data_IF_841557078761
#
_entry.id   IF_841557078761
#
_cell.length_a   1.000
_cell.length_b   1.000
_cell.length_c   1.000
_cell.angle_alpha   90.00
_cell.angle_beta   90.00
_cell.angle_gamma   90.00
#
_symmetry.space_group_name_H-M   'P 1'
#
loop_
_entity.id
_entity.type
_entity.pdbx_description
1 polymer ?
#
# COMPACT_ATOMS: atom_id res chain seq x y z
N UNK A 1 -15.90 -5.30 -8.71
CA UNK A 1 -14.86 -5.12 -7.33
C UNK A 1 -13.61 -4.70 -8.01
N UNK A 2 -12.46 -3.72 -7.18
CA UNK A 2 -11.59 -3.68 -7.47
C UNK A 2 -10.30 -4.20 -6.59
N UNK A 3 -8.76 -4.43 -7.45
CA UNK A 3 -7.93 -5.02 -6.35
C UNK A 3 -7.38 -3.70 -5.50
N UNK A 4 -7.18 -4.01 -4.48
CA UNK A 4 -6.01 -2.75 -4.15
C UNK A 4 -4.82 -3.51 -3.22
N UNK A 5 -3.67 -3.10 -3.34
CA UNK A 5 -2.24 -3.70 -2.93
C UNK A 5 -2.48 -2.71 -1.43
N UNK A 6 -1.94 -3.59 -0.58
CA UNK A 6 -1.64 -2.71 0.83
C UNK A 6 -0.45 -3.17 1.42
N UNK A 7 0.10 -2.45 1.86
CA UNK A 7 1.69 -2.44 1.74
C UNK A 7 2.47 -1.86 3.49
N UNK A 8 1.13 -2.12 4.35
CA UNK A 8 1.04 -1.07 5.70
C UNK A 8 0.08 -1.72 6.92
N UNK A 9 -0.32 -0.42 7.19
CA UNK A 9 -1.54 -1.02 8.38
C UNK A 9 -2.26 -2.17 8.31
N UNK A 10 -3.24 -2.50 6.67
CA UNK A 10 -3.81 -3.44 6.49
C UNK A 10 -3.51 -4.52 6.34
N UNK A 11 -1.63 -4.83 6.71
CA UNK A 11 -1.74 -6.30 6.13
C UNK A 11 -1.63 -7.25 7.34
N UNK A 12 -1.92 -8.43 6.45
CA UNK A 12 -2.23 -9.27 7.67
C UNK A 12 -3.61 -9.43 7.80
N UNK A 13 -4.33 -8.43 7.92
CA UNK A 13 -5.37 -7.87 8.87
C UNK A 13 -6.33 -7.13 8.29
N UNK A 14 -7.52 -7.81 7.73
CA UNK A 14 -8.40 -6.89 7.32
C UNK A 14 -9.37 -6.44 8.32
N UNK A 15 -9.41 -4.83 8.56
CA UNK A 15 -9.69 -4.40 9.83
C UNK A 15 -10.42 -3.21 9.49
N UNK A 16 -11.60 -2.66 10.05
CA UNK A 16 -12.18 -1.67 9.54
C UNK A 16 -12.47 -1.32 8.59
N UNK A 17 -12.41 -0.50 7.66
CA UNK A 17 -12.73 -0.48 5.99
C UNK A 17 -12.69 -1.38 5.32
N UNK A 18 -11.39 -2.53 5.45
CA UNK A 18 -11.16 -3.86 5.03
C UNK A 18 -11.96 -4.69 5.47
N UNK A 19 -12.62 -4.47 6.65
CA UNK A 19 -13.55 -5.75 7.14
C UNK A 19 -13.77 -6.54 5.86
N UNK A 20 -14.96 -6.31 4.82
CA UNK A 20 -15.39 -6.89 4.09
C UNK A 20 -14.56 -7.30 2.51
N UNK A 21 -13.42 -6.96 3.04
CA UNK A 21 -12.79 -7.10 1.87
C UNK A 21 -12.09 -8.49 1.68
N UNK A 22 -11.84 -9.14 0.29
CA UNK A 22 -11.47 -10.70 0.06
C UNK A 22 -10.22 -10.74 0.14
N UNK A 23 -9.23 -11.69 0.75
CA UNK A 23 -7.86 -10.95 0.56
C UNK A 23 -7.07 -12.10 -0.84
N UNK A 24 -6.52 -11.44 -1.81
CA UNK A 24 -6.16 -12.76 -2.74
C UNK A 24 -4.49 -13.44 -2.60
N UNK A 25 -4.32 -12.63 -1.88
CA UNK A 25 -2.66 -13.34 -1.52
C UNK A 25 -1.69 -12.07 -1.10
N UNK A 26 -0.35 -12.86 -1.36
CA UNK A 26 0.72 -11.95 -1.09
C UNK A 26 1.55 -11.38 -2.54
N UNK A 27 1.57 -10.66 -2.62
CA UNK A 27 2.49 -10.09 -3.80
C UNK A 27 3.56 -9.24 -3.95
N UNK A 28 4.51 -8.89 -4.71
CA UNK A 28 5.05 -7.59 -4.59
C UNK A 28 5.11 -6.54 -5.64
N UNK A 29 5.22 -5.61 -5.68
CA UNK A 29 5.94 -4.60 -6.59
C UNK A 29 7.15 -3.62 -6.45
N UNK A 30 7.33 -2.71 -7.85
CA UNK A 30 8.55 -1.87 -7.61
C UNK A 30 7.98 -0.47 -6.95
N UNK A 31 9.55 -0.73 -6.32
CA UNK A 31 9.40 0.94 -5.90
C UNK A 31 10.61 0.71 -4.57
N UNK A 32 10.02 1.77 -3.19
CA UNK A 32 10.32 1.66 -1.96
C UNK A 32 9.37 1.92 -1.28
N UNK A 33 9.76 1.50 0.21
CA UNK A 33 8.85 2.19 1.20
C UNK A 33 9.64 2.91 2.08
N UNK A 34 8.89 3.94 2.95
CA UNK A 34 9.64 4.93 4.07
C UNK A 34 8.99 4.93 5.39
N UNK A 35 9.77 4.97 6.40
CA UNK A 35 8.74 4.46 7.41
C UNK A 35 8.45 6.58 7.58
N UNK A 36 7.30 6.73 7.62
CA UNK A 36 6.76 8.20 7.30
C UNK A 36 6.57 8.45 8.87
N UNK A 37 5.70 7.51 10.14
CA UNK A 37 6.05 7.54 11.61
C UNK A 37 5.71 6.08 11.87
N UNK A 38 5.73 6.00 13.13
CA UNK A 38 5.56 4.71 13.61
C UNK A 38 4.69 3.64 13.70
N UNK A 39 3.42 4.43 12.92
CA UNK A 39 2.56 3.67 12.27
C UNK A 39 2.29 3.07 10.78
N UNK A 40 2.51 4.18 10.24
CA UNK A 40 2.34 3.38 8.66
C UNK A 40 3.63 4.12 7.63
N UNK A 41 3.36 3.31 6.25
CA UNK A 41 4.75 3.64 5.41
C UNK A 41 4.27 4.75 4.72
N UNK A 42 5.33 5.35 3.56
CA UNK A 42 4.58 5.66 2.33
C UNK A 42 5.41 5.63 1.54
N UNK A 43 4.92 4.76 0.21
CA UNK A 43 5.25 4.08 -0.81
C UNK A 43 5.56 5.56 -1.94
N UNK A 44 6.90 5.13 -2.71
CA UNK A 44 6.99 5.70 -3.69
C UNK A 44 7.39 4.88 -4.47
N UNK A 45 7.10 5.56 -5.64
CA UNK A 45 6.90 4.87 -7.29
C UNK A 45 8.60 5.33 -7.74
N UNK A 46 9.15 4.79 -7.29
CA UNK A 46 10.98 4.59 -7.99
C UNK A 46 11.79 3.67 -7.77
N UNK A 47 13.28 3.75 -8.12
CA UNK A 47 14.18 3.04 -8.08
C UNK A 47 13.45 1.48 -8.87
N UNK A 48 14.21 0.21 -8.19
CA UNK A 48 14.17 -1.08 -8.70
C UNK A 48 14.31 -1.93 -7.02
N UNK A 49 14.01 -1.44 -6.25
CA UNK A 49 13.10 -2.24 -5.34
C UNK A 49 12.21 -3.16 -4.87
N UNK A 50 11.99 -3.61 -3.92
CA UNK A 50 10.51 -4.74 -4.40
C UNK A 50 9.72 -4.29 -2.91
N UNK A 51 8.69 -4.23 -3.16
CA UNK A 51 7.73 -3.85 -1.77
C UNK A 51 6.70 -5.10 -1.41
N UNK A 52 6.57 -5.56 -0.61
CA UNK A 52 5.95 -6.65 0.15
C UNK A 52 4.43 -6.52 0.34
N UNK A 53 3.43 -6.95 -0.43
CA UNK A 53 2.35 -6.30 0.29
C UNK A 53 1.09 -7.39 0.08
N UNK A 54 -0.14 -7.23 0.48
CA UNK A 54 -1.02 -8.15 0.39
C UNK A 54 -2.23 -7.39 -0.61
N UNK A 55 -3.23 -7.83 -1.26
CA UNK A 55 -3.90 -7.71 -2.66
C UNK A 55 -5.28 -8.34 -1.74
N UNK A 56 -6.18 -7.02 -1.80
CA UNK A 56 -7.65 -7.72 -1.68
C UNK A 56 -8.39 -6.72 -2.56
N UNK A 57 -9.11 -8.00 -2.82
CA UNK A 57 -10.94 -7.06 -3.28
C UNK A 57 -11.82 -6.66 -2.68
N UNK A 58 -11.83 -5.67 -3.27
CA UNK A 58 -12.64 -4.53 -2.73
C UNK A 58 -13.57 -3.78 -3.28
N UNK A 59 -14.87 -3.48 -3.08
CA UNK A 59 -16.12 -2.62 -3.44
C UNK A 59 -15.34 -1.26 -3.58
N UNK A 60 -15.67 -0.58 -4.72
CA UNK A 60 -15.26 0.23 -5.21
C UNK A 60 -15.76 1.25 -4.47
N UNK A 61 -17.08 1.38 -3.95
CA UNK A 61 -17.63 2.23 -3.32
C UNK A 61 -17.23 2.75 -1.70
N UNK A 62 -15.99 1.55 -0.95
CA UNK A 62 -15.09 2.05 -0.16
C UNK A 62 -14.14 3.23 -0.46
N UNK A 63 -13.59 3.65 -1.60
CA UNK A 63 -12.51 4.59 -2.13
C UNK A 63 -12.81 5.54 -1.59
N UNK A 64 -13.87 6.16 -1.40
CA UNK A 64 -14.54 7.90 -1.01
C UNK A 64 -13.68 7.91 0.07
N UNK A 65 -13.97 6.76 1.70
CA UNK A 65 -13.87 6.67 2.87
C UNK A 65 -12.56 6.40 2.83
N UNK A 66 -12.04 5.92 2.28
CA UNK A 66 -10.46 4.96 2.24
C UNK A 66 -9.63 6.52 1.84
N UNK A 67 -9.97 7.13 1.13
CA UNK A 67 -8.94 7.96 0.90
C UNK A 67 -9.38 9.32 1.75
N UNK A 68 -10.25 9.79 2.23
CA UNK A 68 -10.00 10.28 3.25
C UNK A 68 -9.33 9.80 4.51
N UNK A 69 -9.27 8.40 4.97
CA UNK A 69 -8.65 8.00 6.15
C UNK A 69 -7.25 7.91 5.74
N UNK A 70 -6.70 7.64 4.30
CA UNK A 70 -5.80 8.16 3.88
C UNK A 70 -4.74 8.78 4.38
N UNK A 71 -5.43 10.28 4.03
CA UNK A 71 -5.53 11.70 3.65
C UNK A 71 -4.72 12.43 2.48
N UNK A 72 -4.60 13.78 3.03
CA UNK A 72 -3.79 14.25 2.23
C UNK A 72 -2.79 14.15 1.35
N UNK A 73 -1.12 13.37 2.22
CA UNK A 73 -0.12 12.55 1.66
C UNK A 73 -0.36 11.73 1.22
N UNK A 74 -1.16 11.34 0.80
CA UNK A 74 -1.49 9.96 -0.26
C UNK A 74 -2.21 10.01 -1.15
N UNK A 75 -2.45 9.55 -2.45
CA UNK A 75 -2.93 9.76 -3.47
C UNK A 75 -3.27 8.19 -4.06
N UNK A 76 -4.27 8.11 -4.41
CA UNK A 76 -4.41 6.57 -4.84
C UNK A 76 -3.82 6.73 -6.35
N UNK A 77 -3.22 5.39 -7.11
CA UNK A 77 -2.75 5.55 -8.41
C UNK A 77 -2.70 3.94 -8.30
N UNK A 78 -2.94 3.73 -9.97
CA UNK A 78 -3.08 2.33 -10.41
C UNK A 78 -1.29 1.65 -10.42
N UNK A 79 -1.55 0.32 -10.13
CA UNK A 79 0.12 -0.35 -10.01
C UNK A 79 -0.46 -1.87 -10.18
N UNK A 80 1.07 -2.39 -10.80
CA UNK A 80 0.41 -3.73 -11.58
C UNK A 80 1.79 -4.68 -11.07
N UNK A 81 1.27 -5.77 -10.23
CA UNK A 81 2.05 -6.49 -9.30
C UNK A 81 2.68 -7.25 -9.87
N UNK A 82 3.93 -7.98 -9.52
CA UNK A 82 4.76 -8.97 -10.11
C UNK A 82 3.83 -10.41 -10.87
N UNK A 83 2.70 -10.70 -10.10
CA UNK A 83 1.94 -11.38 -10.03
C UNK A 83 0.98 -10.74 -11.60
N UNK A 84 0.76 -10.28 -11.66
CA UNK A 84 0.59 -9.31 -13.35
C UNK A 84 -0.98 -8.81 -12.94
N UNK A 85 -0.96 -8.49 -11.65
CA UNK A 85 -2.04 -8.03 -11.21
C UNK A 85 -2.59 -6.39 -11.30
N UNK A 86 -3.37 -6.27 -12.02
CA UNK A 86 -3.36 -4.33 -11.89
C UNK A 86 -4.10 -4.28 -10.27
N UNK A 87 -4.03 -3.16 -9.54
CA UNK A 87 -4.10 -2.68 -8.50
C UNK A 87 -3.95 -1.75 -8.05
N UNK A 88 -4.75 -0.65 -7.00
CA UNK A 88 -4.82 0.50 -6.51
C UNK A 88 -4.04 0.47 -5.57
N UNK A 89 -3.26 1.40 -5.25
CA UNK A 89 -2.81 1.72 -4.06
C UNK A 89 -2.30 2.83 -3.72
N UNK A 90 -2.16 3.12 -2.15
CA UNK A 90 -1.94 4.60 -2.11
C UNK A 90 -0.44 5.24 -1.88
N UNK A 91 -0.18 6.00 -2.51
CA UNK A 91 1.28 6.43 -3.23
C UNK A 91 1.44 7.76 -2.40
N UNK A 92 2.48 7.81 -1.54
CA UNK A 92 2.84 9.36 -0.77
C UNK A 92 3.19 10.16 -1.62
N UNK A 93 3.08 11.65 -1.45
CA UNK A 93 3.38 12.66 -2.08
C UNK A 93 4.42 13.71 -1.84
N UNK A 94 4.66 13.33 -0.67
CA UNK A 94 5.71 14.33 -0.30
C UNK A 94 7.11 13.73 -0.25
N UNK A 95 8.36 14.80 0.36
CA UNK A 95 9.79 14.47 -0.30
C UNK A 95 9.61 13.34 1.17
N UNK A 96 10.54 12.23 1.00
CA UNK A 96 11.29 10.92 1.71
C UNK A 96 12.47 11.29 2.40
N UNK A 97 13.39 12.43 2.00
CA UNK A 97 14.58 12.49 2.19
C UNK A 97 15.07 12.39 3.66
N UNK A 98 14.12 12.74 4.29
CA UNK A 98 14.14 12.61 6.16
C UNK A 98 13.52 11.38 6.58
N UNK A 99 13.20 10.32 6.00
CA UNK A 99 12.77 9.72 6.20
C UNK A 99 13.50 8.20 6.24
N UNK A 100 13.63 7.03 7.41
CA UNK A 100 14.49 6.16 6.95
C UNK A 100 13.89 4.75 5.94
N UNK A 101 14.67 3.90 4.86
CA UNK A 101 13.70 3.85 4.18
C UNK A 101 13.56 2.21 4.67
N UNK A 102 12.75 1.16 3.87
CA UNK A 102 12.61 0.11 4.91
C UNK A 102 12.94 -0.69 3.76
N UNK A 103 14.53 -1.57 4.15
CA UNK A 103 15.37 -1.68 3.48
C UNK A 103 14.73 -3.51 2.73
N UNK A 104 14.42 -4.26 3.62
CA UNK A 104 13.38 -5.24 3.08
C UNK A 104 12.38 -5.23 2.02
N UNK A 105 11.67 -3.72 2.33
CA UNK A 105 10.47 -3.55 0.89
C UNK A 105 9.19 -4.03 1.85
N UNK A 106 9.27 -4.51 3.14
CA UNK A 106 8.34 -5.29 3.92
C UNK A 106 8.59 -4.25 5.55
N UNK A 107 6.74 -4.36 5.49
CA UNK A 107 6.86 -3.12 6.86
C UNK A 107 6.63 -4.32 8.04
N UNK A 108 6.51 -5.77 7.42
CA UNK A 108 6.25 -6.51 8.77
C UNK A 108 7.45 -6.27 9.51
N UNK A 109 8.64 -6.25 8.53
CA UNK A 109 9.95 -6.78 9.46
C UNK A 109 10.83 -5.66 9.03
N UNK A 110 9.94 -4.36 9.32
CA UNK A 110 10.98 -3.16 9.73
C UNK A 110 11.69 -3.02 11.23
#
# INVERSE_FOLDING_TARGET
>A
MEHLFVYGLFRDSARGLLENATFCGKSTIEGEIYKVNEFYPGFIRKGDGKVIGDVYLVDPKIFPELDEFEGEEYIRTKIRTESDIECWIYEYIHDVSAFKKIRMGDWMLR
#
